data_IF_584710548692
#
_entry.id   IF_584710548692
#
_cell.length_a   1.000
_cell.length_b   1.000
_cell.length_c   1.000
_cell.angle_alpha   90.00
_cell.angle_beta   90.00
_cell.angle_gamma   90.00
#
_symmetry.space_group_name_H-M   'P 1'
#
loop_
_entity.id
_entity.type
_entity.pdbx_description
1 polymer ?
#
# COMPACT_ATOMS: atom_id res chain seq x y z
N UNK A 1 23.26 32.86 13.41
CA UNK A 1 22.23 32.16 12.25
C UNK A 1 22.04 30.40 11.85
N UNK A 2 23.08 29.89 11.88
CA UNK A 2 22.99 28.53 11.91
C UNK A 2 21.94 27.60 12.71
N UNK A 3 22.24 27.97 14.17
CA UNK A 3 21.45 27.78 14.80
C UNK A 3 19.91 27.67 15.54
N UNK A 4 19.51 28.95 14.67
CA UNK A 4 18.09 29.27 14.22
C UNK A 4 17.17 28.79 13.32
N UNK A 5 18.08 28.25 12.64
CA UNK A 5 17.48 27.51 10.79
C UNK A 5 17.68 26.43 11.61
N UNK A 6 18.46 25.56 12.35
CA UNK A 6 18.53 24.25 12.61
C UNK A 6 17.32 24.08 13.48
N UNK A 7 17.07 24.44 14.66
CA UNK A 7 15.69 24.53 15.27
C UNK A 7 14.50 24.91 14.42
N UNK A 8 14.37 26.23 14.11
CA UNK A 8 13.23 26.07 12.95
C UNK A 8 13.08 24.62 12.31
N UNK A 9 14.03 24.42 11.00
CA UNK A 9 14.05 23.18 10.60
C UNK A 9 13.44 21.61 11.52
N UNK A 10 13.66 22.11 12.67
CA UNK A 10 13.71 20.77 13.56
C UNK A 10 11.92 20.63 13.91
N UNK A 11 11.46 22.08 13.94
CA UNK A 11 9.68 22.03 14.20
C UNK A 11 9.07 22.27 13.36
N UNK A 12 9.49 22.37 11.78
CA UNK A 12 8.98 22.23 10.68
C UNK A 12 8.88 20.83 10.19
N UNK A 13 9.84 19.71 10.81
CA UNK A 13 10.17 18.71 10.88
C UNK A 13 8.72 17.42 11.83
N UNK A 14 8.54 18.71 12.96
CA UNK A 14 8.14 17.59 13.76
C UNK A 14 6.74 17.97 13.58
N UNK A 15 6.02 18.99 12.99
CA UNK A 15 5.10 20.06 12.83
C UNK A 15 4.52 19.14 11.46
N UNK A 16 5.65 18.71 10.80
CA UNK A 16 4.81 17.61 9.58
C UNK A 16 4.54 16.36 9.68
N UNK A 17 5.65 15.47 10.73
CA UNK A 17 5.78 14.08 11.20
C UNK A 17 4.04 14.12 12.02
N UNK A 18 3.63 15.26 13.16
CA UNK A 18 2.40 15.10 13.76
C UNK A 18 1.19 14.75 13.02
N UNK A 19 1.18 15.37 11.69
CA UNK A 19 0.20 15.01 10.80
C UNK A 19 -0.24 13.67 10.34
N UNK A 20 0.92 12.76 10.67
CA UNK A 20 0.84 10.95 10.42
C UNK A 20 1.36 10.06 11.56
N UNK A 21 1.86 10.99 12.81
CA UNK A 21 2.42 10.13 13.81
C UNK A 21 2.23 10.70 15.15
N UNK A 22 1.78 10.09 16.34
CA UNK A 22 1.56 10.64 17.68
C UNK A 22 2.79 10.89 18.09
N UNK A 23 3.92 11.00 17.70
CA UNK A 23 5.11 10.77 18.43
C UNK A 23 5.50 10.69 19.70
N UNK A 24 5.01 9.85 20.29
CA UNK A 24 5.34 9.49 21.48
C UNK A 24 6.68 9.23 21.81
N UNK A 25 7.25 10.21 22.99
CA UNK A 25 8.99 9.65 22.98
C UNK A 25 9.35 8.80 23.31
N UNK A 26 8.64 7.19 24.24
CA UNK A 26 8.76 6.20 24.75
C UNK A 26 9.01 5.28 23.21
N UNK A 27 8.44 5.89 22.34
CA UNK A 27 7.78 4.84 21.37
C UNK A 27 8.93 5.84 20.07
N UNK A 28 9.56 7.06 20.27
CA UNK A 28 10.27 7.05 18.83
C UNK A 28 11.97 7.53 18.89
N UNK A 29 12.43 6.47 18.01
CA UNK A 29 13.73 6.95 18.00
C UNK A 29 14.44 8.08 18.70
N UNK A 30 15.36 8.27 19.22
CA UNK A 30 16.57 9.30 19.28
C UNK A 30 17.90 9.59 18.48
N UNK A 31 17.88 9.91 18.34
CA UNK A 31 19.47 10.48 17.65
C UNK A 31 20.18 11.57 18.21
N UNK A 32 21.41 11.26 18.96
CA UNK A 32 22.03 12.10 19.61
C UNK A 32 21.41 13.12 20.58
N UNK A 33 20.45 12.35 21.15
CA UNK A 33 18.82 12.76 22.69
C UNK A 33 18.30 13.57 21.84
N UNK A 34 18.00 13.48 20.50
CA UNK A 34 17.32 14.28 19.47
C UNK A 34 16.21 13.42 19.25
N UNK A 35 14.93 13.74 19.44
CA UNK A 35 13.79 12.73 19.31
C UNK A 35 13.51 12.91 17.40
N UNK A 36 13.50 12.03 16.27
CA UNK A 36 13.08 11.82 15.06
C UNK A 36 12.01 12.52 15.62
N UNK A 37 10.97 12.50 14.04
CA UNK A 37 9.50 13.03 13.73
C UNK A 37 8.77 12.30 13.54
N UNK A 38 9.25 10.72 13.92
CA UNK A 38 8.25 9.35 13.33
C UNK A 38 8.85 8.61 14.58
N UNK A 39 7.68 8.13 14.97
CA UNK A 39 7.91 6.67 16.09
C UNK A 39 8.23 5.69 15.23
N UNK A 40 8.81 4.62 16.06
CA UNK A 40 9.75 3.54 15.34
C UNK A 40 8.91 2.63 14.44
N UNK A 41 7.58 2.49 14.53
CA UNK A 41 6.46 1.71 13.17
C UNK A 41 6.55 3.00 12.31
N UNK A 42 6.22 4.20 12.32
CA UNK A 42 6.07 5.10 11.02
C UNK A 42 7.66 5.23 10.39
N UNK A 43 8.80 5.28 11.17
CA UNK A 43 10.10 5.31 10.78
C UNK A 43 10.09 3.91 9.73
N UNK A 44 9.47 2.65 10.35
CA UNK A 44 9.86 1.61 9.54
C UNK A 44 8.68 1.56 8.37
N UNK A 45 8.08 1.99 8.48
CA UNK A 45 7.00 2.24 7.12
C UNK A 45 7.29 2.68 6.00
N UNK A 46 8.04 3.85 6.15
CA UNK A 46 8.59 4.73 5.89
C UNK A 46 9.83 4.10 4.90
N UNK A 47 10.82 3.67 5.91
CA UNK A 47 12.25 2.88 5.37
C UNK A 47 11.88 1.53 4.32
N UNK A 48 11.16 1.08 4.64
CA UNK A 48 10.29 -0.09 3.93
C UNK A 48 9.26 -0.01 2.46
N UNK A 49 8.87 1.18 2.44
CA UNK A 49 8.69 1.82 1.36
C UNK A 49 9.40 2.40 0.36
N UNK A 50 10.13 3.18 0.83
CA UNK A 50 11.67 3.17 0.16
C UNK A 50 12.13 2.26 -0.85
N UNK A 51 12.67 1.19 0.26
CA UNK A 51 13.43 0.09 0.01
C UNK A 51 12.88 -0.66 -1.33
N UNK A 52 11.27 -0.33 -0.83
CA UNK A 52 10.33 -1.39 -2.23
C UNK A 52 10.45 -0.49 -3.48
N UNK A 53 10.39 0.71 -3.32
CA UNK A 53 10.84 1.92 -4.54
C UNK A 53 12.37 1.66 -5.09
N UNK A 54 12.98 1.75 -4.61
CA UNK A 54 14.54 1.49 -4.66
C UNK A 54 14.74 0.23 -5.34
N UNK A 55 13.80 -1.29 -4.56
CA UNK A 55 14.20 -2.53 -5.21
C UNK A 55 13.51 -2.61 -6.44
N UNK A 56 11.97 -2.03 -6.30
CA UNK A 56 11.10 -1.47 -8.02
C UNK A 56 12.02 -1.67 -9.07
N UNK A 57 12.89 -0.38 -9.06
CA UNK A 57 13.79 0.53 -9.89
C UNK A 57 14.53 -0.79 -10.32
N UNK A 58 15.75 -1.07 -9.49
CA UNK A 58 16.73 -2.01 -9.53
C UNK A 58 16.18 -3.14 -10.49
N UNK A 59 15.21 -3.77 -9.53
CA UNK A 59 15.07 -5.20 -10.06
C UNK A 59 13.74 -5.45 -10.63
N UNK A 60 13.10 -4.33 -11.29
CA UNK A 60 11.94 -4.24 -12.05
C UNK A 60 11.02 -5.07 -11.77
N UNK A 61 11.11 -6.17 -10.43
CA UNK A 61 9.63 -6.36 -9.70
C UNK A 61 9.12 -6.26 -8.56
N UNK A 62 7.87 -6.37 -8.23
CA UNK A 62 7.05 -6.44 -7.08
C UNK A 62 6.99 -8.08 -6.35
N UNK A 63 7.13 -7.90 -5.20
CA UNK A 63 6.81 -9.11 -4.43
C UNK A 63 5.51 -9.48 -4.69
N UNK A 64 5.00 -10.86 -4.66
CA UNK A 64 3.60 -11.65 -5.34
C UNK A 64 2.37 -10.93 -4.17
N UNK A 65 1.54 -10.47 -5.00
CA UNK A 65 0.36 -10.19 -4.51
C UNK A 65 -0.15 -11.23 -3.19
N UNK A 66 0.36 -12.29 -2.85
CA UNK A 66 -0.09 -12.89 -1.81
C UNK A 66 0.78 -12.74 -0.68
N UNK A 67 2.08 -13.30 -0.87
CA UNK A 67 3.11 -13.17 -0.21
C UNK A 67 2.78 -11.13 0.54
N UNK A 68 2.74 -10.36 -0.30
CA UNK A 68 2.34 -9.17 -0.08
C UNK A 68 1.18 -8.66 1.28
N UNK A 69 0.29 -9.39 1.02
CA UNK A 69 -0.50 -9.23 1.85
C UNK A 69 -0.32 -9.82 3.17
N UNK A 70 -0.08 -11.46 2.94
CA UNK A 70 0.39 -12.24 4.28
C UNK A 70 1.21 -11.27 4.93
N UNK A 71 2.27 -10.79 4.72
CA UNK A 71 3.05 -9.88 5.44
C UNK A 71 2.56 -8.44 5.63
N UNK A 72 1.80 -8.13 5.30
CA UNK A 72 1.35 -6.70 4.81
C UNK A 72 0.43 -6.85 6.44
N UNK A 73 -0.14 -7.99 6.92
CA UNK A 73 -0.81 -8.37 8.08
C UNK A 73 0.00 -8.07 9.20
N UNK A 74 1.11 -8.78 8.92
CA UNK A 74 1.90 -8.34 10.40
C UNK A 74 1.70 -7.14 11.26
N UNK A 75 1.36 -5.90 10.81
CA UNK A 75 1.54 -4.78 11.35
C UNK A 75 0.17 -4.73 12.01
N UNK A 76 -0.92 -4.64 11.44
CA UNK A 76 -2.27 -4.87 12.15
C UNK A 76 -2.47 -5.46 13.37
N UNK A 77 -1.56 -6.78 12.85
CA UNK A 77 -1.62 -7.70 13.92
C UNK A 77 -0.96 -7.12 15.18
N UNK A 78 -0.14 -6.69 15.08
CA UNK A 78 1.17 -6.15 16.14
C UNK A 78 -0.11 -5.12 16.90
N UNK A 79 -0.44 -4.40 15.88
CA UNK A 79 -1.02 -2.69 16.65
C UNK A 79 -2.32 -3.29 17.46
N UNK A 80 -2.83 -4.49 16.79
CA UNK A 80 -4.45 -4.82 17.77
C UNK A 80 -3.76 -5.58 18.95
N UNK A 81 -2.91 -6.69 18.83
CA UNK A 81 -2.21 -7.58 20.53
C UNK A 81 -1.74 -6.04 20.86
N UNK A 82 -1.12 -4.87 20.81
CA UNK A 82 -0.68 -4.10 21.75
C UNK A 82 -2.25 -3.00 22.54
N UNK A 83 -3.01 -3.11 21.54
CA UNK A 83 -4.35 -2.51 22.22
C UNK A 83 -4.92 -3.02 23.19
N UNK A 84 -5.27 -4.57 22.70
CA UNK A 84 -5.51 -5.66 23.66
C UNK A 84 -4.82 -6.00 25.21
N UNK A 85 -3.29 -4.89 25.17
CA UNK A 85 -2.38 -5.20 26.03
C UNK A 85 -1.75 -6.69 26.08
N UNK A 86 -2.01 -7.64 24.90
CA UNK A 86 -1.26 -9.33 24.84
C UNK A 86 0.11 -8.45 25.28
N UNK A 87 0.91 -7.78 24.69
CA UNK A 87 1.95 -7.51 24.96
C UNK A 87 2.63 -6.09 24.78
N UNK A 88 3.33 -5.36 25.64
CA UNK A 88 4.39 -4.25 25.75
C UNK A 88 5.24 -4.23 24.22
N UNK A 89 4.00 -3.86 23.24
CA UNK A 89 5.31 -3.92 21.70
C UNK A 89 6.64 -3.31 21.96
N UNK A 90 7.59 -3.96 21.84
CA UNK A 90 9.59 -3.70 21.94
C UNK A 90 9.65 -2.45 20.61
N UNK A 91 10.41 -1.83 21.18
CA UNK A 91 10.38 -0.84 19.73
C UNK A 91 10.97 -1.31 18.31
N UNK A 92 11.82 -2.32 18.65
CA UNK A 92 12.58 -3.16 17.76
C UNK A 92 11.31 -3.91 17.00
N UNK A 93 10.10 -4.75 17.41
CA UNK A 93 9.26 -5.12 16.75
C UNK A 93 8.17 -4.27 16.17
N UNK A 94 8.28 -2.95 16.77
CA UNK A 94 7.72 -1.98 16.15
C UNK A 94 8.37 -1.70 14.52
N UNK A 95 9.41 -1.33 15.16
CA UNK A 95 10.24 -0.96 13.75
C UNK A 95 10.19 -2.32 12.41
N UNK A 96 10.44 -3.14 12.92
CA UNK A 96 10.15 -4.68 12.16
C UNK A 96 8.82 -4.68 11.35
N UNK A 97 7.72 -4.59 11.92
CA UNK A 97 6.58 -4.43 11.47
C UNK A 97 6.07 -3.72 10.57
N UNK A 98 6.94 -2.25 10.95
CA UNK A 98 6.31 -1.31 10.22
C UNK A 98 7.53 -1.51 8.79
N UNK A 99 8.60 -2.14 9.06
CA UNK A 99 9.30 -1.94 8.04
C UNK A 99 8.64 -3.08 6.97
N UNK A 100 7.66 -4.02 7.15
CA UNK A 100 7.17 -5.16 6.58
C UNK A 100 6.23 -4.91 5.97
N UNK A 101 5.43 -4.04 6.53
CA UNK A 101 4.23 -2.91 5.98
C UNK A 101 4.56 -2.38 5.21
N UNK A 102 5.56 -1.53 5.11
CA UNK A 102 5.99 -0.55 4.33
C UNK A 102 6.45 -1.14 2.96
N UNK A 103 7.16 -2.18 2.81
CA UNK A 103 7.61 -2.93 1.75
C UNK A 103 6.12 -4.10 1.41
N UNK A 104 5.73 -4.67 2.25
CA UNK A 104 4.53 -5.54 1.50
C UNK A 104 3.13 -4.74 1.03
N UNK A 105 2.85 -4.24 2.15
CA UNK A 105 1.81 -2.87 1.86
C UNK A 105 1.57 -2.43 1.02
N UNK A 106 2.82 -1.52 0.75
CA UNK A 106 2.42 -0.87 -0.56
C UNK A 106 3.10 -1.52 -1.41
N UNK A 107 3.26 -2.52 -2.02
CA UNK A 107 3.53 -3.50 -2.90
C UNK A 107 1.87 -3.78 -3.37
N UNK A 108 1.14 -4.33 -2.23
CA UNK A 108 -0.26 -5.08 -2.82
C UNK A 108 -1.25 -3.77 -2.82
N UNK A 109 -1.22 -2.01 -2.01
CA UNK A 109 -1.80 -1.14 -3.05
C UNK A 109 -1.41 -0.88 -3.82
N UNK A 110 -0.08 -0.63 -4.53
CA UNK A 110 0.63 -0.59 -5.74
C UNK A 110 -0.31 -1.60 -6.82
N UNK A 111 -0.20 -3.02 -6.63
CA UNK A 111 -0.33 -3.66 -7.57
C UNK A 111 -2.16 -4.32 -7.55
N UNK A 112 -2.94 -3.40 -6.47
CA UNK A 112 -4.77 -3.49 -6.43
C UNK A 112 -4.80 -2.65 -7.17
N UNK A 113 -4.05 -1.30 -6.97
CA UNK A 113 -4.41 0.02 -7.91
C UNK A 113 -3.95 0.25 -9.64
N UNK A 114 -2.89 -0.76 -9.71
CA UNK A 114 -2.49 -1.27 -11.47
C UNK A 114 -2.97 -2.22 -11.65
N UNK A 115 -4.09 -3.10 -11.27
CA UNK A 115 -4.74 -4.51 -11.64
C UNK A 115 -5.96 -3.67 -13.26
N UNK A 116 -5.18 -3.63 -14.24
CA UNK A 116 -5.68 -3.80 -15.16
C UNK A 116 -7.76 -4.05 -15.13
N UNK A 117 -8.57 -3.16 -14.79
CA UNK A 117 -10.40 -3.97 -14.97
C UNK A 117 -10.16 -5.08 -16.38
N UNK A 118 -10.80 -6.10 -15.69
CA UNK A 118 -10.71 -6.47 -17.08
C UNK A 118 -11.64 -6.49 -17.50
N UNK A 119 -11.49 -6.18 -18.86
CA UNK A 119 -12.59 -5.93 -20.41
C UNK A 119 -13.67 -6.60 -20.07
N UNK A 120 -14.94 -6.26 -19.68
CA UNK A 120 -16.10 -6.72 -19.69
C UNK A 120 -16.12 -7.72 -21.02
N UNK A 121 -16.45 -9.49 -20.83
CA UNK A 121 -16.08 -10.25 -21.78
C UNK A 121 -16.92 -9.31 -23.05
N UNK A 122 -16.22 -9.61 -24.03
CA UNK A 122 -16.56 -8.80 -25.78
C UNK A 122 -18.07 -9.93 -25.63
N UNK A 123 -19.38 -9.15 -25.66
CA UNK A 123 -20.92 -9.87 -26.05
C UNK A 123 -20.49 -11.01 -26.71
N UNK A 124 -21.14 -11.88 -26.18
CA UNK A 124 -21.08 -13.12 -27.34
C UNK A 124 -21.81 -12.83 -27.93
N UNK A 125 -20.51 -13.63 -29.54
CA UNK A 125 -20.97 -12.82 -30.71
C UNK A 125 -22.31 -13.82 -31.20
N UNK A 126 -23.37 -13.02 -31.57
CA UNK A 126 -24.15 -13.30 -31.55
C UNK A 126 -24.04 -13.87 -33.22
N UNK A 127 -24.40 -15.01 -32.99
CA UNK A 127 -24.47 -15.62 -34.21
C UNK A 127 -25.44 -15.37 -35.65
N UNK A 128 -24.33 -14.70 -36.75
CA UNK A 128 -25.00 -13.61 -37.78
C UNK A 128 -26.21 -15.06 -38.55
N UNK A 129 -26.56 -16.12 -37.77
CA UNK A 129 -27.15 -17.27 -38.46
C UNK A 129 -28.67 -16.54 -38.60
N UNK A 130 -28.57 -15.66 -37.14
CA UNK A 130 -30.43 -15.81 -37.13
C UNK A 130 -31.15 -14.51 -37.69
N UNK A 131 -30.08 -13.30 -38.39
CA UNK A 131 -30.94 -12.35 -38.63
C UNK A 131 -31.14 -12.92 -40.39
N UNK A 132 -30.39 -13.82 -41.32
CA UNK A 132 -30.55 -13.89 -42.24
C UNK A 132 -31.96 -15.07 -43.12
N UNK A 133 -32.46 -15.80 -41.93
CA UNK A 133 -33.66 -16.27 -41.55
C UNK A 133 -35.08 -15.98 -41.54
N UNK A 134 -35.21 -14.51 -41.36
CA UNK A 134 -36.03 -13.63 -41.18
C UNK A 134 -36.46 -12.68 -42.71
N UNK A 135 -36.08 -12.78 -43.66
CA UNK A 135 -35.80 -11.99 -44.42
C UNK A 135 -36.68 -12.71 -45.63
N UNK A 136 -36.86 -14.11 -45.49
CA UNK A 136 -37.20 -14.59 -46.97
C UNK A 136 -38.98 -13.55 -47.10
N UNK A 137 -39.56 -13.49 -48.15
CA UNK A 137 -40.70 -12.87 -48.49
C UNK A 137 -41.87 -14.36 -48.83
N UNK A 138 -43.25 -14.08 -48.47
CA UNK A 138 -43.79 -15.04 -48.60
C UNK A 138 -44.29 -15.68 -49.99
N UNK A 139 -44.22 -16.88 -49.93
CA UNK A 139 -44.22 -17.60 -51.30
C UNK A 139 -45.35 -17.35 -51.84
N UNK A 140 -45.50 -16.76 -52.83
CA UNK A 140 -46.89 -16.54 -53.81
C UNK A 140 -47.09 -17.50 -54.99
N UNK A 141 -47.91 -18.50 -54.88
CA UNK A 141 -47.69 -19.27 -55.98
C UNK A 141 -48.43 -18.67 -57.28
N UNK A 142 -48.30 -19.32 -58.83
CA UNK A 142 -48.79 -18.35 -59.86
C UNK A 142 -50.02 -19.51 -60.08
N UNK A 143 -50.98 -19.36 -60.26
CA UNK A 143 -52.00 -19.67 -61.54
C UNK A 143 -51.52 -19.97 -62.94
#
# INVERSE_FOLDING_TARGET
>A
MLFSITHSLYHALMALGSLVCHQAPERSPHLWHVQIPLCWRCSGILFGSLALVASTIVCRRLPPLRLSLAFALLMPLDVVGAIFGLWKGLNAARFITGTLWGVFGTSAILQLALRPKRNEPAPPNRPLELESQTSLPPFTPSN
#
